data_IF_812745764858
#
_entry.id   IF_812745764858
#
_cell.length_a   1.000
_cell.length_b   1.000
_cell.length_c   1.000
_cell.angle_alpha   90.00
_cell.angle_beta   90.00
_cell.angle_gamma   90.00
#
_symmetry.space_group_name_H-M   'P 1'
#
loop_
_entity.id
_entity.type
_entity.pdbx_description
1 polymer ?
#
# COMPACT_ATOMS: atom_id res chain seq x y z
N UNK A 1 7.12 31.52 -72.89
CA UNK A 1 7.82 30.93 -72.01
C UNK A 1 6.81 30.35 -71.11
N UNK A 2 5.96 29.76 -70.91
CA UNK A 2 4.78 29.25 -70.37
C UNK A 2 5.02 28.27 -69.03
N UNK A 3 5.20 28.35 -68.01
CA UNK A 3 5.42 27.16 -66.60
C UNK A 3 4.18 26.54 -66.32
N UNK A 4 4.35 25.59 -66.59
CA UNK A 4 3.32 24.32 -65.95
C UNK A 4 3.42 24.09 -64.83
N UNK A 5 2.09 24.84 -64.37
CA UNK A 5 1.63 24.44 -62.89
C UNK A 5 1.62 23.00 -62.63
N UNK A 6 2.43 22.28 -62.22
CA UNK A 6 1.91 20.74 -61.44
C UNK A 6 1.46 20.98 -60.28
N UNK A 7 0.42 20.59 -60.08
CA UNK A 7 -0.51 20.68 -58.69
C UNK A 7 0.08 18.97 -58.22
N UNK A 8 1.07 19.00 -56.87
CA UNK A 8 0.99 17.66 -56.29
C UNK A 8 0.47 18.24 -55.17
N UNK A 9 -0.38 16.58 -55.23
CA UNK A 9 -1.19 17.26 -53.68
C UNK A 9 -0.31 16.50 -52.90
N UNK A 10 -0.36 16.66 -51.16
CA UNK A 10 0.15 16.24 -50.70
C UNK A 10 -0.75 16.13 -48.91
N UNK A 11 -1.48 15.07 -49.33
CA UNK A 11 -2.66 14.70 -47.99
C UNK A 11 -0.98 14.66 -46.55
N UNK A 12 -1.66 15.49 -45.75
CA UNK A 12 -0.74 15.34 -44.32
C UNK A 12 -1.74 14.52 -43.60
N UNK A 13 -1.42 13.13 -43.45
CA UNK A 13 -2.07 12.55 -42.40
C UNK A 13 -1.41 12.51 -41.42
N UNK A 14 -1.84 13.95 -40.49
CA UNK A 14 -1.69 13.88 -39.32
C UNK A 14 -2.46 12.76 -38.53
N UNK A 15 -1.45 11.65 -38.54
CA UNK A 15 -1.56 10.83 -37.46
C UNK A 15 -1.69 10.50 -35.98
N UNK A 16 -2.82 10.62 -35.71
CA UNK A 16 -3.31 11.14 -34.66
C UNK A 16 -2.57 9.82 -33.43
N UNK A 17 -1.62 9.92 -33.33
CA UNK A 17 -1.45 8.10 -31.76
C UNK A 17 -2.30 8.69 -31.37
N UNK A 18 -3.06 7.40 -31.22
CA UNK A 18 -4.09 7.30 -30.17
C UNK A 18 -2.87 6.82 -29.48
N UNK A 19 -3.08 7.45 -28.14
CA UNK A 19 -2.32 7.52 -26.78
C UNK A 19 -2.68 6.32 -26.42
N UNK A 20 -2.66 5.06 -26.25
CA UNK A 20 -3.31 4.14 -25.57
C UNK A 20 -2.56 4.15 -24.28
N UNK A 21 -3.19 5.72 -23.66
CA UNK A 21 -2.67 5.21 -21.89
C UNK A 21 -3.37 4.36 -20.95
N UNK A 22 -2.36 3.44 -20.91
CA UNK A 22 -2.86 1.97 -20.02
C UNK A 22 -3.65 2.54 -19.26
N UNK A 23 -5.31 2.08 -19.07
CA UNK A 23 -5.71 2.22 -17.89
C UNK A 23 -5.19 1.51 -16.48
N UNK A 24 -4.14 0.50 -16.75
CA UNK A 24 -3.58 -0.34 -15.28
C UNK A 24 -2.80 0.85 -14.58
N UNK A 25 -1.40 1.80 -15.31
CA UNK A 25 -0.80 2.29 -15.12
C UNK A 25 -1.74 3.60 -13.57
N UNK A 26 -3.39 3.88 -14.27
CA UNK A 26 -4.24 4.93 -13.70
C UNK A 26 -4.13 4.77 -12.52
N UNK A 27 -4.70 3.47 -12.01
CA UNK A 27 -5.20 2.33 -10.90
C UNK A 27 -4.43 2.39 -9.86
N UNK A 28 -3.00 2.24 -9.95
CA UNK A 28 -1.85 2.05 -8.97
C UNK A 28 -1.55 3.57 -8.60
N UNK A 29 -1.99 4.23 -9.54
CA UNK A 29 -1.58 5.94 -9.06
C UNK A 29 -2.84 6.15 -8.43
N UNK A 30 -4.12 6.29 -8.61
CA UNK A 30 -5.70 5.94 -7.95
C UNK A 30 -5.36 5.85 -6.66
N UNK A 31 -4.58 4.64 -6.11
CA UNK A 31 -4.59 3.62 -4.59
C UNK A 31 -3.57 4.64 -4.24
N UNK A 32 -2.24 4.79 -4.75
CA UNK A 32 -1.49 5.55 -4.35
C UNK A 32 -1.72 6.72 -3.19
N UNK A 33 -2.29 7.84 -4.59
CA UNK A 33 -3.06 9.23 -4.67
C UNK A 33 -4.07 9.22 -3.14
N UNK A 34 -4.76 7.81 -3.07
CA UNK A 34 -6.13 8.01 -2.30
C UNK A 34 -5.52 7.67 -1.23
N UNK A 35 -4.76 6.61 -0.85
CA UNK A 35 -3.71 6.22 0.27
C UNK A 35 -2.68 7.78 1.30
N UNK A 36 -2.04 8.53 0.20
CA UNK A 36 -1.58 9.63 0.84
C UNK A 36 -2.35 10.34 1.12
N UNK A 37 -3.80 10.56 0.71
CA UNK A 37 -4.61 11.56 0.80
C UNK A 37 -5.15 11.50 3.00
N UNK A 38 -5.04 10.17 3.31
CA UNK A 38 -5.26 9.41 4.65
C UNK A 38 -4.46 10.39 5.84
N UNK A 39 -5.02 11.25 6.37
CA UNK A 39 -3.90 12.08 7.15
C UNK A 39 -4.06 11.72 8.64
N UNK A 40 -5.01 10.85 9.24
CA UNK A 40 -5.17 10.07 9.74
C UNK A 40 -6.75 9.37 9.93
N UNK A 41 -6.55 8.15 10.96
CA UNK A 41 -7.51 7.60 11.07
C UNK A 41 -7.95 6.38 12.48
N UNK A 42 -8.92 6.55 12.74
CA UNK A 42 -8.88 4.93 13.77
C UNK A 42 -10.11 4.28 13.81
N UNK A 43 -9.96 2.92 14.17
CA UNK A 43 -10.95 1.89 14.10
C UNK A 43 -10.85 0.93 14.94
N UNK A 44 -11.73 0.02 15.41
CA UNK A 44 -11.51 -1.26 15.57
C UNK A 44 -11.38 -2.31 14.77
N UNK A 45 -10.28 -3.50 15.07
CA UNK A 45 -10.16 -4.36 13.84
C UNK A 45 -10.37 -5.88 14.78
N UNK A 46 -10.65 -6.58 13.77
CA UNK A 46 -10.38 -8.02 13.83
C UNK A 46 -9.53 -8.42 12.93
N UNK A 47 -8.20 -9.10 13.49
CA UNK A 47 -7.62 -9.71 12.46
C UNK A 47 -7.64 -12.01 12.69
N UNK A 48 -8.16 -12.19 11.79
CA UNK A 48 -7.91 -13.48 11.22
C UNK A 48 -6.69 -14.19 10.78
N UNK A 49 -6.12 -14.90 11.07
CA UNK A 49 -5.13 -15.80 10.80
C UNK A 49 -5.24 -17.25 10.71
N UNK A 50 -4.70 -17.50 9.59
CA UNK A 50 -4.60 -18.83 9.04
C UNK A 50 -3.15 -19.33 8.67
N UNK A 51 -2.54 -20.66 9.77
CA UNK A 51 -1.72 -21.04 9.07
C UNK A 51 -1.49 -22.00 8.47
N UNK A 52 -1.00 -22.70 7.57
CA UNK A 52 -0.67 -23.76 6.20
C UNK A 52 -0.52 -24.81 7.12
N UNK A 53 -1.30 -26.00 6.73
CA UNK A 53 -1.27 -26.77 7.46
C UNK A 53 -1.78 -27.36 8.80
N UNK A 54 -2.36 -27.19 9.21
CA UNK A 54 -3.47 -26.72 10.32
C UNK A 54 -4.79 -26.51 10.35
N UNK A 55 -5.94 -26.52 10.88
CA UNK A 55 -7.22 -26.28 10.59
C UNK A 55 -7.06 -24.55 11.53
N UNK A 56 -6.13 -24.72 12.38
CA UNK A 56 -6.32 -23.68 13.47
C UNK A 56 -6.38 -22.16 12.84
N UNK A 57 -7.64 -21.56 12.93
CA UNK A 57 -7.27 -20.18 13.04
C UNK A 57 -7.24 -19.53 14.48
N UNK A 58 -6.45 -18.42 14.32
CA UNK A 58 -6.61 -17.80 15.61
C UNK A 58 -7.13 -16.01 15.17
N UNK A 59 -8.13 -15.73 15.94
CA UNK A 59 -8.59 -14.11 16.21
C UNK A 59 -7.84 -13.60 16.86
N UNK A 60 -7.35 -12.36 16.40
CA UNK A 60 -6.99 -11.16 17.43
C UNK A 60 -7.78 -10.14 16.98
N UNK A 61 -7.91 -9.09 18.10
CA UNK A 61 -8.73 -7.92 17.80
C UNK A 61 -8.58 -6.74 18.96
N UNK A 62 -8.83 -5.34 18.53
CA UNK A 62 -8.67 -4.23 19.55
C UNK A 62 -8.88 -2.93 18.73
N UNK A 63 -7.81 -1.90 18.73
CA UNK A 63 -8.25 -0.60 18.33
C UNK A 63 -6.73 -0.41 17.71
N UNK A 64 -6.88 0.50 16.49
CA UNK A 64 -5.58 0.77 15.75
C UNK A 64 -6.27 2.46 15.59
N UNK A 65 -4.82 3.33 16.00
CA UNK A 65 -5.11 4.97 15.63
C UNK A 65 -3.81 5.24 14.82
N UNK A 66 -3.64 5.94 13.76
CA UNK A 66 -2.68 6.03 12.63
C UNK A 66 -2.61 7.70 12.41
N UNK A 67 -1.52 8.35 12.32
CA UNK A 67 -1.36 9.74 12.19
C UNK A 67 -0.27 10.11 11.16
N UNK A 68 -0.49 10.83 9.96
CA UNK A 68 0.66 10.91 9.48
C UNK A 68 1.48 11.86 9.97
N UNK A 69 2.86 11.78 9.43
CA UNK A 69 3.87 10.51 9.01
C UNK A 69 4.22 9.80 10.40
N UNK A 70 4.34 8.63 10.14
CA UNK A 70 4.51 7.41 10.56
C UNK A 70 4.47 7.10 12.12
N UNK A 71 3.21 7.90 12.69
CA UNK A 71 2.68 7.88 14.08
C UNK A 71 1.92 7.06 14.17
N UNK A 72 1.66 5.86 15.08
CA UNK A 72 0.48 5.21 15.36
C UNK A 72 0.37 4.54 16.34
N UNK A 73 -0.48 4.21 16.70
CA UNK A 73 -1.14 3.20 18.46
C UNK A 73 -1.70 2.23 17.86
N UNK A 74 -1.39 0.97 18.56
CA UNK A 74 -1.79 -0.22 17.94
C UNK A 74 -2.28 -0.93 18.90
N UNK A 75 -3.38 -1.59 19.42
CA UNK A 75 -3.64 -2.12 20.85
C UNK A 75 -4.37 -3.55 20.34
N UNK A 76 -3.80 -4.45 20.85
CA UNK A 76 -4.61 -5.25 21.21
C UNK A 76 -5.20 -5.94 22.14
N UNK A 77 -6.65 -6.21 22.21
CA UNK A 77 -7.31 -6.55 23.46
C UNK A 77 -7.31 -7.53 23.71
N UNK A 78 -7.52 -8.66 22.41
CA UNK A 78 -7.82 -10.35 22.59
C UNK A 78 -6.49 -10.67 21.32
N UNK A 79 -6.23 -12.13 21.62
CA UNK A 79 -6.78 -12.85 22.94
C UNK A 79 -5.92 -12.48 24.40
N UNK A 80 -4.41 -11.70 24.07
CA UNK A 80 -3.76 -10.96 24.94
C UNK A 80 -3.40 -9.47 24.93
N UNK A 81 -3.50 -8.76 25.70
CA UNK A 81 -3.12 -7.22 25.77
C UNK A 81 -1.80 -7.00 25.00
N UNK A 82 -1.74 -6.45 24.24
CA UNK A 82 -0.50 -6.29 23.33
C UNK A 82 -0.55 -4.33 22.96
N UNK A 83 0.57 -3.34 23.33
CA UNK A 83 0.61 -2.29 23.01
C UNK A 83 1.81 -1.88 22.20
N UNK A 84 1.57 -1.63 20.57
CA UNK A 84 2.28 -1.14 19.98
C UNK A 84 2.25 0.17 19.73
N UNK A 85 2.76 1.17 20.04
CA UNK A 85 3.53 2.25 19.47
C UNK A 85 4.50 2.86 18.66
N UNK A 86 4.04 3.81 17.78
CA UNK A 86 5.60 4.28 17.21
C UNK A 86 5.31 5.85 16.79
N UNK A 87 6.43 6.45 16.93
CA UNK A 87 6.37 7.80 16.61
C UNK A 87 6.85 8.57 15.91
N UNK A 88 6.88 7.32 14.52
CA UNK A 88 7.97 7.62 13.34
C UNK A 88 9.17 7.18 12.79
N UNK A 89 10.01 6.86 14.13
CA UNK A 89 11.58 6.74 14.28
C UNK A 89 11.91 5.73 14.85
N UNK A 90 11.04 4.92 16.30
CA UNK A 90 11.03 4.19 17.16
C UNK A 90 9.63 3.83 17.55
N UNK A 91 9.14 2.32 17.16
CA UNK A 91 8.66 1.74 17.69
C UNK A 91 8.74 0.84 18.93
N UNK A 92 7.75 1.27 19.77
CA UNK A 92 7.44 0.27 20.92
C UNK A 92 6.74 -0.55 21.06
N UNK A 93 7.02 -2.04 21.77
CA UNK A 93 6.16 -3.28 21.96
C UNK A 93 6.14 -3.16 23.71
N UNK A 94 5.31 -2.88 24.15
CA UNK A 94 4.57 -3.27 25.64
C UNK A 94 3.64 -4.23 25.73
N UNK A 95 4.34 -5.38 26.01
CA UNK A 95 3.31 -6.45 26.64
C UNK A 95 3.31 -6.24 28.04
N UNK A 96 2.00 -6.25 29.05
CA UNK A 96 1.93 -6.12 30.04
C UNK A 96 1.98 -7.42 30.73
N UNK A 97 1.68 -8.26 30.29
CA UNK A 97 1.98 -9.49 31.26
C UNK A 97 3.19 -9.70 31.32
N UNK A 98 4.21 -9.45 30.71
CA UNK A 98 5.45 -9.58 31.16
C UNK A 98 6.28 -8.50 31.41
N UNK A 99 5.62 -7.74 31.47
CA UNK A 99 6.04 -6.19 31.83
C UNK A 99 7.31 -5.56 31.83
N UNK A 100 7.17 -6.03 30.11
CA UNK A 100 8.11 -5.67 29.13
C UNK A 100 8.17 -5.09 27.92
N UNK A 101 8.87 -3.78 27.88
CA UNK A 101 8.85 -2.65 26.52
C UNK A 101 10.08 -3.71 26.15
N UNK A 102 10.19 -4.11 24.30
CA UNK A 102 10.87 -4.33 23.47
C UNK A 102 10.53 -2.85 22.64
N UNK A 103 11.96 -2.31 22.13
CA UNK A 103 12.38 -0.86 21.26
C UNK A 103 12.97 -1.44 20.63
N UNK A 104 12.42 -0.76 19.12
CA UNK A 104 13.26 -1.28 17.58
C UNK A 104 13.24 0.37 17.03
N UNK A 105 14.62 0.31 16.37
CA UNK A 105 14.47 1.85 15.07
C UNK A 105 13.42 1.60 14.23
N UNK A 106 12.58 2.49 14.21
CA UNK A 106 11.48 1.91 12.96
C UNK A 106 12.18 1.52 11.66
N UNK A 107 13.10 2.17 11.22
CA UNK A 107 14.63 2.06 9.74
C UNK A 107 14.29 0.37 9.52
N UNK A 108 14.82 -0.27 10.61
CA UNK A 108 15.20 -1.46 10.36
C UNK A 108 14.32 -2.49 10.21
N UNK A 109 12.37 -1.99 10.79
CA UNK A 109 11.50 -2.82 10.51
C UNK A 109 10.90 -2.58 9.25
N UNK A 110 11.36 -1.28 8.36
CA UNK A 110 10.55 -1.09 7.02
C UNK A 110 11.23 -1.17 5.98
N UNK A 111 12.68 -2.03 6.03
CA UNK A 111 13.07 -2.78 4.65
C UNK A 111 11.99 -3.61 4.32
N UNK A 112 10.97 -2.88 3.19
CA UNK A 112 10.52 -4.04 2.55
C UNK A 112 9.39 -5.07 3.58
N UNK A 113 8.68 -4.68 3.88
CA UNK A 113 7.77 -4.86 4.93
C UNK A 113 6.00 -4.06 4.65
N UNK A 114 5.59 -4.95 4.99
CA UNK A 114 3.60 -4.55 5.05
C UNK A 114 3.70 -3.18 6.27
N UNK A 115 4.55 -3.48 7.24
CA UNK A 115 4.26 -2.04 8.26
C UNK A 115 5.06 -1.04 7.86
N UNK A 116 5.89 -0.88 6.91
CA UNK A 116 6.29 0.50 5.78
C UNK A 116 4.58 0.91 5.26
N UNK A 117 4.18 0.23 4.55
CA UNK A 117 2.82 0.59 3.99
C UNK A 117 1.65 0.87 4.89
N UNK A 118 1.52 0.39 5.98
CA UNK A 118 0.60 0.30 7.39
C UNK A 118 1.04 2.20 7.93
N UNK A 119 2.34 2.69 7.90
CA UNK A 119 2.91 3.36 8.01
C UNK A 119 2.90 4.72 7.83
N UNK A 120 2.36 4.74 6.53
CA UNK A 120 2.80 5.45 5.38
C UNK A 120 4.00 6.15 5.06
N UNK A 121 4.68 5.00 4.76
CA UNK A 121 6.32 5.11 4.38
C UNK A 121 6.44 4.38 2.66
N UNK A 122 5.93 3.61 2.37
CA UNK A 122 6.21 2.56 1.61
C UNK A 122 5.22 3.38 0.03
N UNK A 123 5.72 3.19 -0.96
CA UNK A 123 5.73 3.27 -2.99
C UNK A 123 5.19 2.43 -3.11
N UNK A 124 3.94 2.38 -3.50
CA UNK A 124 3.16 1.10 -4.03
C UNK A 124 4.11 0.88 -5.76
N UNK A 125 4.85 1.29 -6.14
CA UNK A 125 5.35 1.57 -7.72
C UNK A 125 6.68 0.80 -6.94
N UNK A 126 7.23 1.84 -6.06
CA UNK A 126 8.77 0.80 -5.93
C UNK A 126 9.00 0.03 -5.13
N UNK A 127 7.67 -0.68 -4.25
CA UNK A 127 7.60 -1.99 -3.22
C UNK A 127 7.20 -3.19 -3.71
N UNK A 128 5.71 -3.01 -5.20
CA UNK A 128 5.08 -4.30 -5.35
C UNK A 128 5.41 -4.87 -6.61
N UNK A 129 5.58 -5.71 -7.17
CA UNK A 129 5.57 -6.34 -8.79
C UNK A 129 4.38 -6.57 -9.28
N UNK A 130 3.79 -5.53 -10.13
CA UNK A 130 2.33 -5.50 -10.72
C UNK A 130 2.46 -6.91 -11.53
N UNK A 131 1.29 -7.38 -11.04
CA UNK A 131 1.04 -8.63 -11.65
C UNK A 131 -1.02 -8.56 -12.13
N UNK A 132 -0.85 -9.10 -13.32
CA UNK A 132 -3.13 -9.27 -13.23
C UNK A 132 -3.21 -10.44 -12.83
N UNK A 133 -3.95 -10.00 -12.47
CA UNK A 133 -5.01 -11.66 -11.71
C UNK A 133 -5.36 -12.09 -12.57
N UNK A 134 -5.48 -13.39 -13.33
CA UNK A 134 -5.66 -14.64 -14.11
C UNK A 134 -6.74 -15.40 -12.92
N UNK A 135 -7.93 -15.21 -13.71
CA UNK A 135 -9.23 -15.86 -13.10
C UNK A 135 -9.33 -16.90 -12.60
N UNK A 136 -7.85 -17.84 -12.85
CA UNK A 136 -8.44 -19.28 -11.89
C UNK A 136 -8.18 -19.10 -11.08
N UNK A 137 -8.16 -18.45 -9.92
CA UNK A 137 -7.65 -18.65 -8.35
C UNK A 137 -9.24 -18.67 -7.49
N UNK A 138 -10.56 -19.05 -8.48
CA UNK A 138 -11.97 -18.61 -8.25
C UNK A 138 -12.67 -20.45 -7.71
N UNK A 139 -11.93 -21.05 -8.36
CA UNK A 139 -12.47 -22.51 -8.47
C UNK A 139 -11.96 -23.71 -7.38
#
# INVERSE_FOLDING_TARGET
>A
MKYFTFLFISILIFGVSGQSVSKETDLIQMIQDQYQSIQSFSGHFVQTSYRNNTETVRRAGGLVSYKRPGKMRWLYEVPEEQLLVTNGETLWLFDPLLENVTIQKLEKLTDGTALSFLLGLGDLQEDFNRRLISQVFLT
#
